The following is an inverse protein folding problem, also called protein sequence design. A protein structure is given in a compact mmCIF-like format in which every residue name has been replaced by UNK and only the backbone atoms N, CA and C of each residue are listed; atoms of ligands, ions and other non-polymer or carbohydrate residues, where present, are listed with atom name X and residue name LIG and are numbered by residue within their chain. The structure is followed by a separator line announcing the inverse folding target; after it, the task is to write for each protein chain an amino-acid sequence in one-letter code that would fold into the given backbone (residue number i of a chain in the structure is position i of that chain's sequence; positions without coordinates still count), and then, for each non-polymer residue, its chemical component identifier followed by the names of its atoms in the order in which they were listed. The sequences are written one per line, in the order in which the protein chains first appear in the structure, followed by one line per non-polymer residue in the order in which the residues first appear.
data_IF_557368361563
#
_entry.id   IF_557368361563
#
_cell.length_a   1.000
_cell.length_b   1.000
_cell.length_c   1.000
_cell.angle_alpha   90.00
_cell.angle_beta   90.00
_cell.angle_gamma   90.00
#
_symmetry.space_group_name_H-M   'P 1'
#
loop_
_entity.id
_entity.type
_entity.pdbx_description
1 polymer ?
#
# COMPACT_ATOMS: atom_id res chain seq x y z
N UNK A 1 3.65 -10.03 12.63
CA UNK A 1 3.03 -9.20 14.07
C UNK A 1 2.93 -7.32 13.64
N UNK A 2 3.80 -6.92 12.91
CA UNK A 2 4.15 -5.62 12.21
C UNK A 2 2.73 -5.14 11.76
N UNK A 3 2.20 -5.90 10.69
CA UNK A 3 0.80 -5.97 9.77
C UNK A 3 -0.21 -5.12 11.17
N UNK A 4 -0.59 -6.41 11.80
CA UNK A 4 -1.54 -6.14 12.60
C UNK A 4 -1.67 -4.42 13.60
N UNK A 5 -0.55 -4.39 14.40
CA UNK A 5 -0.59 -3.30 15.37
C UNK A 5 -0.43 -2.15 13.91
N UNK A 6 0.34 -2.08 12.94
CA UNK A 6 -0.20 -1.01 11.98
C UNK A 6 -1.36 -0.55 11.53
N UNK A 7 -2.83 -1.75 11.46
CA UNK A 7 -3.62 -1.96 11.08
C UNK A 7 -4.41 -0.62 12.39
N UNK A 8 -4.08 -1.18 13.56
CA UNK A 8 -4.25 -0.96 14.53
C UNK A 8 -3.72 0.79 15.37
N UNK A 9 -3.00 1.15 14.08
CA UNK A 9 -2.52 1.98 14.69
C UNK A 9 -1.14 2.76 15.77
N UNK A 10 -0.92 1.57 16.17
CA UNK A 10 0.60 1.20 17.03
C UNK A 10 1.92 1.18 16.88
N UNK A 11 2.09 2.34 15.74
CA UNK A 11 3.14 2.57 14.85
C UNK A 11 4.63 2.11 15.71
N UNK A 12 4.84 2.53 17.26
CA UNK A 12 5.65 2.20 17.53
C UNK A 12 6.03 0.76 17.77
N UNK A 13 4.87 -0.15 18.13
CA UNK A 13 5.02 -1.48 18.23
C UNK A 13 4.99 -2.13 16.93
N UNK A 14 4.62 -1.22 16.15
CA UNK A 14 4.60 -2.27 14.39
C UNK A 14 6.19 -1.94 13.88
N UNK A 15 6.69 -1.02 14.05
CA UNK A 15 8.14 -0.21 13.64
C UNK A 15 9.00 -1.09 14.36
N UNK A 16 8.85 -1.63 15.81
CA UNK A 16 9.66 -2.60 16.65
C UNK A 16 9.41 -4.24 15.66
N UNK A 17 8.19 -4.28 15.51
CA UNK A 17 8.45 -5.77 14.90
C UNK A 17 8.71 -6.38 13.77
N UNK A 18 8.36 -4.82 12.59
CA UNK A 18 9.12 -4.57 11.51
C UNK A 18 10.27 -4.85 11.19
N UNK A 19 11.48 -4.12 12.21
CA UNK A 19 12.81 -4.42 12.27
C UNK A 19 12.94 -5.55 12.38
N UNK A 20 12.80 -6.20 13.58
CA UNK A 20 12.69 -7.54 13.80
C UNK A 20 12.42 -8.59 13.09
N UNK A 21 11.90 -8.34 11.81
CA UNK A 21 11.38 -9.24 10.82
C UNK A 21 12.80 -8.87 9.77
N UNK A 22 12.71 -7.53 9.52
CA UNK A 22 14.24 -7.45 8.58
C UNK A 22 15.06 -7.98 9.08
N UNK A 23 15.46 -7.38 10.26
CA UNK A 23 16.97 -8.17 11.08
C UNK A 23 17.52 -9.65 10.61
N UNK A 24 15.85 -10.70 10.93
CA UNK A 24 16.18 -12.32 10.42
C UNK A 24 16.24 -12.33 9.43
N UNK A 25 15.56 -11.90 8.08
CA UNK A 25 15.83 -12.11 6.82
C UNK A 25 15.79 -10.99 6.21
N UNK A 26 16.91 -10.31 5.92
CA UNK A 26 16.70 -8.95 5.37
C UNK A 26 16.75 -9.04 3.43
N UNK A 27 17.23 -10.07 3.41
CA UNK A 27 16.81 -9.86 1.81
C UNK A 27 15.34 -10.70 1.53
N UNK A 28 14.61 -11.11 2.66
CA UNK A 28 13.25 -11.45 2.08
C UNK A 28 12.10 -10.50 1.76
N UNK A 29 11.55 -10.52 0.17
CA UNK A 29 10.71 -9.54 0.18
C UNK A 29 9.55 -9.53 0.94
N UNK A 30 9.10 -8.11 1.59
CA UNK A 30 8.01 -7.53 1.94
C UNK A 30 8.55 -7.22 3.26
N UNK A 31 9.85 -7.49 3.78
CA UNK A 31 10.22 -7.50 5.09
C UNK A 31 10.39 -5.79 5.42
N UNK A 32 10.57 -5.36 4.46
CA UNK A 32 10.65 -3.66 4.96
C UNK A 32 9.33 -3.27 4.71
N UNK A 33 8.53 -3.16 4.24
CA UNK A 33 7.44 -3.25 3.81
C UNK A 33 6.67 -2.06 4.92
N UNK A 34 5.97 -3.11 6.13
CA UNK A 34 6.32 -2.36 7.47
C UNK A 34 6.68 -1.35 8.15
N UNK A 35 8.06 -1.04 7.26
CA UNK A 35 8.61 0.42 8.08
C UNK A 35 8.02 1.31 7.21
N UNK A 36 8.42 1.01 5.76
CA UNK A 36 7.81 2.01 4.78
C UNK A 36 6.97 2.60 5.09
N UNK A 37 5.39 2.04 5.41
CA UNK A 37 4.76 2.09 5.52
C UNK A 37 3.91 3.09 7.01
N UNK A 38 4.68 2.98 8.88
CA UNK A 38 4.94 3.25 9.53
C UNK A 38 6.02 4.66 9.28
N UNK A 39 6.34 4.72 8.42
CA UNK A 39 7.31 6.16 8.18
C UNK A 39 6.17 7.01 7.37
N UNK A 40 5.54 6.71 6.32
CA UNK A 40 4.43 7.56 5.65
C UNK A 40 3.75 7.51 6.36
N UNK A 41 3.21 6.75 7.69
CA UNK A 41 2.04 7.24 8.50
C UNK A 41 2.61 8.90 9.61
N UNK A 42 3.87 8.30 9.83
CA UNK A 42 4.54 9.36 10.42
C UNK A 42 5.41 10.58 10.23
N UNK A 43 4.81 10.98 8.67
CA UNK A 43 5.22 12.00 7.75
C UNK A 43 6.84 11.98 7.49
N UNK A 44 7.43 10.92 8.03
CA UNK A 44 8.80 10.63 7.53
C UNK A 44 8.95 10.16 5.99
N UNK A 45 8.94 10.43 5.62
CA UNK A 45 9.23 10.39 3.83
C UNK A 45 11.14 9.77 3.99
N UNK A 46 11.51 10.00 4.37
CA UNK A 46 12.92 10.12 4.25
C UNK A 46 13.25 8.76 4.74
N UNK A 47 12.89 8.24 5.77
CA UNK A 47 12.73 7.02 6.28
C UNK A 47 11.91 5.84 5.68
N UNK A 48 10.97 6.24 5.10
CA UNK A 48 9.83 5.76 3.98
C UNK A 48 11.06 5.74 2.56
N UNK A 49 11.50 6.22 2.28
CA UNK A 49 12.35 5.97 0.88
C UNK A 49 13.39 4.86 1.14
N UNK A 50 14.33 5.35 1.99
CA UNK A 50 15.49 4.26 2.57
C UNK A 50 15.05 2.93 2.38
N UNK A 51 13.86 2.31 2.80
CA UNK A 51 13.11 1.27 3.32
C UNK A 51 13.13 0.65 2.17
N UNK A 52 12.24 1.45 1.67
CA UNK A 52 11.50 1.25 0.07
C UNK A 52 12.92 0.55 -0.80
N UNK A 53 14.33 1.52 -0.41
CA UNK A 53 15.28 0.79 -1.33
C UNK A 53 15.75 -0.31 -1.21
N UNK A 54 15.09 -0.83 0.00
CA UNK A 54 15.71 -2.22 0.08
C UNK A 54 14.88 -3.45 -0.04
N UNK A 55 13.57 -3.03 -0.17
CA UNK A 55 13.18 -4.25 -1.49
C UNK A 55 13.21 -5.29 -2.36
N UNK A 56 13.79 -6.33 -2.27
CA UNK A 56 14.57 -7.08 -3.35
C UNK A 56 13.30 -7.37 -4.74
N UNK A 57 11.71 -7.39 -4.22
CA UNK A 57 10.76 -7.63 -5.30
C UNK A 57 10.79 -6.98 -6.18
N UNK A 58 10.77 -6.48 -7.22
CA UNK A 58 10.54 -5.17 -8.03
C UNK A 58 9.76 -4.72 -7.59
N UNK A 59 8.85 -5.43 -8.40
CA UNK A 59 7.08 -4.66 -8.58
C UNK A 59 6.85 -3.64 -7.11
N UNK A 60 6.73 -5.27 -6.16
CA UNK A 60 7.31 -4.08 -4.51
C UNK A 60 7.51 -3.24 -4.28
N UNK A 61 8.92 -3.04 -4.91
CA UNK A 61 9.73 -1.91 -4.49
C UNK A 61 9.34 -0.62 -5.44
N UNK A 62 8.97 -0.94 -6.99
CA UNK A 62 8.00 0.29 -7.67
C UNK A 62 7.15 1.02 -6.74
N UNK A 63 5.95 -0.12 -6.27
CA UNK A 63 5.41 -0.04 -5.32
C UNK A 63 5.33 1.35 -3.97
N UNK A 64 5.91 0.65 -3.37
CA UNK A 64 6.79 1.07 -2.12
C UNK A 64 7.34 2.79 -2.06
N UNK A 65 8.11 2.46 -3.78
CA UNK A 65 9.32 3.81 -3.85
C UNK A 65 8.05 5.21 -4.43
N UNK A 66 7.05 4.56 -4.93
CA UNK A 66 5.44 5.63 -5.41
C UNK A 66 5.23 6.51 -4.39
N UNK A 67 4.97 5.29 -3.04
CA UNK A 67 4.37 5.87 -1.87
C UNK A 67 5.37 6.86 -1.04
N UNK A 68 6.95 6.31 -1.39
CA UNK A 68 7.86 7.38 -0.38
C UNK A 68 8.23 8.64 -1.15
N UNK A 69 8.25 8.40 -2.46
CA UNK A 69 8.40 9.82 -3.32
C UNK A 69 7.09 10.84 -2.96
N UNK A 70 6.00 10.20 -3.12
CA UNK A 70 4.93 10.76 -3.20
C UNK A 70 4.51 11.31 -1.03
N UNK A 71 4.76 10.79 -0.40
CA UNK A 71 5.13 10.93 0.80
C UNK A 71 6.18 12.64 1.15
N UNK A 72 7.22 12.84 0.67
CA UNK A 72 8.31 13.48 -0.12
C UNK A 72 7.93 14.79 -0.75
N UNK A 73 6.88 14.39 -1.07
CA UNK A 73 6.07 15.90 -2.19
C UNK A 73 6.90 15.42 -3.60
N UNK A 74 7.55 14.58 -3.90
CA UNK A 74 8.30 14.45 -5.20
C UNK A 74 7.65 13.67 -6.31
N UNK A 75 6.88 14.63 -6.79
CA UNK A 75 5.45 14.15 -7.55
C UNK A 75 5.86 13.32 -8.74
N UNK A 76 7.21 14.06 -9.45
CA UNK A 76 7.49 13.33 -10.77
C UNK A 76 8.26 12.17 -10.52
N UNK A 77 9.04 11.79 -9.11
CA UNK A 77 9.83 10.25 -9.18
C UNK A 77 8.49 9.77 -8.74
N UNK A 78 7.37 9.61 -7.76
CA UNK A 78 6.31 9.13 -7.44
C UNK A 78 5.48 9.00 -8.49
N UNK A 79 5.36 9.24 -9.45
CA UNK A 79 4.71 8.80 -10.81
C UNK A 79 5.55 8.12 -11.66
N UNK A 80 6.83 8.31 -12.03
CA UNK A 80 7.70 7.27 -12.92
C UNK A 80 7.98 5.88 -11.80
N UNK A 81 7.34 5.70 -10.72
CA UNK A 81 7.66 4.62 -9.80
C UNK A 81 6.88 3.82 -10.37
N UNK A 82 5.37 4.67 -10.02
CA UNK A 82 4.30 4.20 -10.53
C UNK A 82 3.85 3.51 -11.75
N UNK A 83 4.47 4.16 -12.65
CA UNK A 83 4.28 4.07 -14.23
C UNK A 83 4.84 2.57 -14.70
N UNK A 84 6.02 2.65 -14.24
CA UNK A 84 7.32 1.28 -13.82
C UNK A 84 5.98 0.35 -13.23
N UNK A 85 5.86 0.09 -12.29
CA UNK A 85 4.60 -0.64 -11.48
C UNK A 85 3.52 -1.50 -12.55
N UNK A 86 2.76 0.03 -12.88
CA UNK A 86 1.71 -0.56 -14.03
C UNK A 86 2.34 -0.83 -14.90
N UNK A 87 2.99 -0.93 -15.78
CA UNK A 87 3.93 -1.35 -17.04
C UNK A 87 4.26 -3.08 -16.63
N UNK A 88 4.79 -3.33 -15.35
CA UNK A 88 5.60 -4.49 -15.44
C UNK A 88 4.73 -5.44 -14.30
N UNK A 89 3.55 -4.68 -13.54
CA UNK A 89 3.12 -5.73 -12.78
C UNK A 89 1.50 -5.61 -12.37
N UNK A 90 1.03 -4.93 -13.36
CA UNK A 90 -0.68 -4.50 -13.28
C UNK A 90 -1.66 -5.91 -13.02
N UNK A 91 -1.04 -6.97 -13.66
CA UNK A 91 -1.86 -8.09 -13.42
C UNK A 91 -1.63 -8.90 -12.17
N UNK A 92 -0.54 -8.74 -11.15
CA UNK A 92 -0.41 -9.29 -10.34
C UNK A 92 -0.47 -8.29 -9.09
N UNK A 93 -0.58 -7.08 -9.29
CA UNK A 93 -0.12 -5.89 -8.38
C UNK A 93 -1.24 -4.73 -7.90
N UNK A 94 -2.72 -5.26 -8.96
CA UNK A 94 -3.41 -4.18 -9.15
C UNK A 94 -3.91 -3.67 -7.40
N UNK A 95 -4.05 -4.11 -6.93
CA UNK A 95 -4.46 -3.81 -5.72
C UNK A 95 -3.29 -2.92 -4.75
N UNK A 96 -2.19 -3.23 -5.02
CA UNK A 96 -0.74 -1.94 -4.85
C UNK A 96 -1.00 -0.77 -5.79
N UNK A 97 -1.47 -1.12 -7.19
CA UNK A 97 -1.15 0.05 -8.11
C UNK A 97 -2.83 1.14 -7.29
N UNK A 98 -3.65 0.64 -6.90
CA UNK A 98 -5.18 1.02 -6.20
C UNK A 98 -4.66 1.56 -4.95
N UNK A 99 -3.43 1.16 -3.91
CA UNK A 99 -3.27 1.51 -3.16
C UNK A 99 -2.63 2.86 -2.84
N UNK A 100 -1.86 3.36 -4.45
CA UNK A 100 -0.64 4.68 -4.64
C UNK A 100 -2.19 5.34 -4.79
N UNK A 101 -3.10 5.31 -5.56
CA UNK A 101 -4.18 6.18 -5.98
C UNK A 101 -4.88 6.37 -5.01
N UNK A 102 -5.53 5.63 -4.03
CA UNK A 102 -6.38 5.51 -2.44
C UNK A 102 -5.31 6.74 -1.65
N UNK A 103 -3.71 6.63 -1.61
CA UNK A 103 -3.21 7.60 -0.53
C UNK A 103 -2.52 8.63 -1.33
N UNK A 104 -2.97 9.01 -2.58
CA UNK A 104 -2.49 10.12 -3.52
C UNK A 104 -4.28 11.10 -3.48
N UNK A 105 -5.08 10.51 -3.07
CA UNK A 105 -6.49 11.04 -3.16
C UNK A 105 -7.29 11.25 -4.55
N UNK A 106 -6.72 9.59 -5.63
CA UNK A 106 -7.11 9.87 -6.57
C UNK A 106 -8.24 9.37 -6.93
N UNK A 107 -9.14 8.96 -5.97
CA UNK A 107 -10.23 8.39 -6.07
C UNK A 107 -10.76 7.84 -7.11
N UNK A 108 -11.01 8.39 -8.29
CA UNK A 108 -11.61 7.74 -9.31
C UNK A 108 -10.44 6.62 -9.81
N UNK A 109 -9.48 6.67 -9.72
CA UNK A 109 -8.36 5.38 -10.26
C UNK A 109 -8.27 4.56 -9.41
N UNK A 110 -8.39 5.33 -8.05
CA UNK A 110 -8.34 4.09 -6.85
C UNK A 110 -9.29 2.79 -7.53
N UNK A 111 -11.08 3.55 -7.46
CA UNK A 111 -11.68 2.37 -8.02
C UNK A 111 -11.67 1.87 -8.89
N UNK A 112 -10.95 2.13 -10.32
CA UNK A 112 -10.47 1.99 -11.77
C UNK A 112 -10.01 0.55 -10.70
N UNK A 113 -8.81 0.70 -10.07
CA UNK A 113 -7.10 -0.27 -10.37
C UNK A 113 -8.24 -1.77 -8.72
N UNK A 114 -9.53 -0.84 -7.93
CA UNK A 114 -9.62 -2.13 -7.40
C UNK A 114 -10.91 -2.83 -7.98
N UNK A 115 -11.37 -2.24 -8.98
CA UNK A 115 -11.81 -2.93 -9.77
C UNK A 115 -11.19 -4.33 -10.36
N UNK A 116 -9.76 -3.65 -11.34
CA UNK A 116 -8.91 -4.28 -12.38
C UNK A 116 -8.34 -5.79 -10.93
N UNK A 117 -7.93 -5.54 -9.66
CA UNK A 117 -7.85 -5.85 -8.23
C UNK A 117 -8.96 -7.37 -8.44
N UNK A 118 -10.13 -7.22 -7.93
CA UNK A 118 -11.10 -7.89 -8.52
C UNK A 118 -11.55 -8.82 -9.06
N UNK A 119 -11.33 -8.06 -10.58
CA UNK A 119 -11.24 -9.02 -11.83
C UNK A 119 -10.42 -9.98 -11.83
N UNK A 120 -8.76 -9.76 -11.51
CA UNK A 120 -7.89 -10.57 -11.77
C UNK A 120 -7.81 -11.77 -10.46
N UNK A 121 -9.04 -11.32 -9.36
CA UNK A 121 -8.74 -12.45 -8.14
C UNK A 121 -7.69 -12.30 -7.22
N UNK A 122 -6.90 -10.85 -7.53
CA UNK A 122 -5.66 -10.33 -6.34
C UNK A 122 -5.64 -10.22 -5.16
N UNK A 123 -5.46 -10.89 -4.06
CA UNK A 123 -5.23 -11.61 -2.77
C UNK A 123 -5.04 -10.56 -2.30
N UNK A 124 -4.33 -9.26 -2.10
CA UNK A 124 -4.48 -8.14 -1.99
C UNK A 124 -5.75 -7.36 -1.50
N UNK A 125 -7.04 -8.03 -2.35
CA UNK A 125 -8.11 -6.92 -1.58
C UNK A 125 -9.03 -7.55 -0.25
N UNK A 126 -8.08 -8.60 0.42
CA UNK A 126 -8.21 -8.97 1.56
C UNK A 126 -7.93 -8.05 2.47
N UNK A 127 -7.11 -6.96 2.46
CA UNK A 127 -6.49 -6.03 3.36
C UNK A 127 -7.24 -4.66 3.10
N UNK A 128 -8.77 -4.70 2.06
CA UNK A 128 -9.32 -3.45 1.66
C UNK A 128 -9.94 -2.85 3.28
N UNK A 129 -10.59 -4.00 3.90
CA UNK A 129 -11.15 -3.38 4.84
C UNK A 129 -10.47 -2.23 6.56
N UNK A 130 -9.14 -3.22 6.24
CA UNK A 130 -7.93 -2.65 7.22
C UNK A 130 -6.79 -1.97 7.42
N UNK A 131 -6.44 -1.69 5.71
CA UNK A 131 -5.64 -0.91 5.14
C UNK A 131 -5.86 0.41 5.68
N UNK A 132 -5.36 1.47 5.88
CA UNK A 132 -5.22 2.99 6.83
C UNK A 132 -5.39 3.71 5.41
N UNK A 133 -4.56 3.14 4.36
CA UNK A 133 -4.20 4.25 2.88
C UNK A 133 -5.59 4.12 2.37
N UNK A 134 -6.53 2.95 2.50
CA UNK A 134 -7.84 2.73 1.91
C UNK A 134 -8.80 4.02 2.58
N UNK A 135 -8.75 4.47 3.59
CA UNK A 135 -9.44 5.21 4.36
C UNK A 135 -10.36 6.32 3.95
N UNK A 136 -9.63 7.01 2.97
CA UNK A 136 -10.33 7.95 1.51
C UNK A 136 -10.92 7.63 1.05
N UNK A 137 -11.42 6.57 0.64
CA UNK A 137 -12.16 6.09 0.05
C UNK A 137 -14.01 5.34 0.49
N UNK A 138 -13.74 5.74 2.02
CA UNK A 138 -14.94 5.02 2.89
C UNK A 138 -15.91 5.98 3.09
N UNK A 139 -15.87 7.23 2.27
CA UNK A 139 -17.21 8.01 2.37
C UNK A 139 -17.46 7.82 0.48
N UNK A 140 -16.89 7.56 -0.09
CA UNK A 140 -17.42 7.30 -1.58
C UNK A 140 -18.63 6.02 -1.57
N UNK A 141 -19.66 6.44 -2.25
CA UNK A 141 -20.96 5.30 -2.13
C UNK A 141 -20.20 4.20 -2.97
N UNK A 142 -19.51 4.48 -3.66
CA UNK A 142 -18.80 3.19 -4.59
C UNK A 142 -18.24 2.01 -3.73
N UNK A 143 -17.60 2.28 -2.39
CA UNK A 143 -17.06 1.71 -1.32
C UNK A 143 -18.03 0.70 -0.71
N UNK A 144 -19.13 1.07 -0.55
CA UNK A 144 -20.21 -0.13 -0.09
C UNK A 144 -20.47 -1.12 -1.15
N UNK A 145 -20.68 -0.28 -1.98
CA UNK A 145 -20.84 -1.75 -3.77
C UNK A 145 -20.01 -2.27 -3.87
N UNK A 146 -18.71 -1.52 -3.88
CA UNK A 146 -17.49 -2.83 -3.90
C UNK A 146 -17.68 -4.14 -3.15
N UNK A 147 -17.59 -3.57 -1.69
CA UNK A 147 -17.76 -4.70 -0.12
C UNK A 147 -18.56 -5.48 -0.25
N UNK A 148 -20.13 -5.22 -0.86
CA UNK A 148 -21.10 -6.11 -1.25
C UNK A 148 -20.65 -6.71 -2.18
N UNK A 149 -19.95 -6.52 -3.76
CA UNK A 149 -19.23 -7.36 -4.50
C UNK A 149 -18.65 -8.76 -3.96
N UNK A 150 -17.92 -8.21 -3.08
CA UNK A 150 -16.68 -9.29 -2.36
C UNK A 150 -17.52 -10.16 -1.32
N UNK A 151 -18.37 -9.88 -0.85
CA UNK A 151 -19.43 -10.37 0.54
C UNK A 151 -18.78 -10.21 1.54
N UNK A 152 -18.05 -8.54 1.63
CA UNK A 152 -17.22 -8.58 2.65
C UNK A 152 -18.55 -7.28 4.01
N UNK A 153 -18.47 -7.34 4.51
CA UNK A 153 -19.64 -5.97 5.56
C UNK A 153 -19.46 -4.79 5.66
N UNK A 154 -20.59 -3.94 5.44
CA UNK A 154 -20.68 -2.93 4.45
C UNK A 154 -20.33 -2.05 5.85
N UNK A 155 -19.92 -0.73 5.50
CA UNK A 155 -19.60 0.05 6.28
C UNK A 155 -20.92 0.82 6.50
N UNK A 156 -21.76 1.08 7.91
CA UNK A 156 -22.97 2.22 7.83
C UNK A 156 -22.27 3.32 8.69
#
# INVERSE_FOLDING_TARGET
MARILFTEGKLDEAETSARKAAELQPAAAGNHRWQVFVAIQRGDGEAALREAQLEPNEGYRCFELSLAHYARGERRAADEALAQLIAKDRDFLAYQIAEVYARRGETDKAFEWLQVSLDNHDTGTLSLLINPFMRGLQHDPRYNSLLAKIGLPLRL
#
